data_IF_282067823452
#
_entry.id   IF_282067823452
#
_cell.length_a   1.000
_cell.length_b   1.000
_cell.length_c   1.000
_cell.angle_alpha   90.00
_cell.angle_beta   90.00
_cell.angle_gamma   90.00
#
_symmetry.space_group_name_H-M   'P 1'
#
loop_
_entity.id
_entity.type
_entity.pdbx_description
1 polymer ?
#
# COMPACT_ATOMS: atom_id res chain seq x y z
N UNK A 1 54.13 -0.52 5.07
CA UNK A 1 53.39 0.80 4.47
C UNK A 1 52.83 0.29 3.08
N UNK A 2 51.82 -0.02 3.56
CA UNK A 2 50.82 -0.29 2.04
C UNK A 2 49.44 -0.09 2.42
N UNK A 3 49.05 1.10 2.68
CA UNK A 3 47.13 1.27 2.37
C UNK A 3 47.23 2.44 1.61
N UNK A 4 46.54 1.92 0.46
CA UNK A 4 45.13 3.15 -0.49
C UNK A 4 45.38 2.45 -1.96
N UNK A 5 44.21 1.93 -2.56
CA UNK A 5 44.34 2.17 -4.09
C UNK A 5 43.21 2.11 -4.34
N UNK A 6 41.87 1.75 -3.73
CA UNK A 6 40.83 0.71 -3.66
C UNK A 6 39.53 1.59 -3.99
N UNK A 7 39.42 2.70 -3.89
CA UNK A 7 38.75 3.96 -3.64
C UNK A 7 37.68 4.68 -4.97
N UNK A 8 38.41 4.59 -6.19
CA UNK A 8 37.61 5.05 -7.10
C UNK A 8 36.33 4.41 -8.11
N UNK A 9 36.07 2.93 -7.83
CA UNK A 9 35.18 2.51 -8.36
C UNK A 9 34.21 2.19 -7.81
N UNK A 10 34.18 2.22 -6.83
CA UNK A 10 32.68 1.77 -5.68
C UNK A 10 32.39 3.55 -5.55
N UNK A 11 32.49 4.39 -5.97
CA UNK A 11 32.28 5.95 -5.61
C UNK A 11 31.58 5.92 -7.07
N UNK A 12 32.10 5.89 -8.05
CA UNK A 12 31.42 6.27 -9.16
C UNK A 12 30.42 4.97 -9.50
N UNK A 13 30.29 3.68 -9.11
CA UNK A 13 29.09 2.70 -8.99
C UNK A 13 27.85 3.51 -8.13
N UNK A 14 28.33 3.45 -6.94
CA UNK A 14 27.25 4.63 -5.74
C UNK A 14 26.75 5.99 -6.09
N UNK A 15 27.47 6.70 -7.12
CA UNK A 15 26.78 7.89 -7.75
C UNK A 15 26.45 7.65 -9.05
N UNK A 16 26.74 6.36 -9.92
CA UNK A 16 25.78 5.81 -10.88
C UNK A 16 24.75 5.84 -10.45
N UNK A 17 24.63 4.54 -9.00
CA UNK A 17 23.09 4.14 -8.85
C UNK A 17 22.40 5.53 -8.03
N UNK A 18 23.09 5.98 -7.69
CA UNK A 18 22.32 7.22 -6.43
C UNK A 18 21.82 8.47 -7.69
N UNK A 19 22.46 8.82 -8.52
CA UNK A 19 22.04 8.96 -9.93
C UNK A 19 20.97 8.74 -10.48
N UNK A 20 20.52 7.72 -10.84
CA UNK A 20 19.80 6.38 -11.25
C UNK A 20 18.67 6.06 -10.46
N UNK A 21 18.58 6.70 -9.06
CA UNK A 21 17.35 6.45 -8.15
C UNK A 21 16.90 7.84 -8.15
N UNK A 22 17.97 9.29 -8.65
CA UNK A 22 17.59 10.68 -8.76
C UNK A 22 16.40 10.96 -9.32
N UNK A 23 17.09 10.28 -10.58
CA UNK A 23 16.30 10.39 -11.90
C UNK A 23 14.63 10.57 -11.99
N UNK A 24 14.66 11.40 -12.37
CA UNK A 24 12.70 12.04 -11.68
C UNK A 24 12.15 10.71 -12.35
N UNK A 25 11.55 10.08 -11.76
CA UNK A 25 10.57 9.20 -11.99
C UNK A 25 9.25 9.57 -12.14
N UNK A 26 8.09 9.59 -13.47
CA UNK A 26 7.17 9.68 -13.46
C UNK A 26 6.28 9.48 -12.07
N UNK A 27 6.05 10.40 -10.91
CA UNK A 27 5.32 10.01 -9.71
C UNK A 27 6.13 10.51 -8.34
N UNK A 28 7.05 10.50 -8.21
CA UNK A 28 7.75 10.60 -7.13
C UNK A 28 7.72 12.08 -6.12
N UNK A 29 7.57 12.84 -7.80
CA UNK A 29 7.44 14.15 -7.32
C UNK A 29 6.19 14.91 -7.13
N UNK A 30 4.88 13.93 -7.56
CA UNK A 30 3.84 14.07 -6.82
C UNK A 30 3.37 14.06 -5.41
N UNK A 31 4.11 12.79 -5.55
CA UNK A 31 4.03 12.69 -3.95
C UNK A 31 4.85 13.31 -2.89
N UNK A 32 5.98 13.52 -3.45
CA UNK A 32 6.55 14.54 -2.68
C UNK A 32 5.89 16.31 -2.78
N UNK A 33 5.78 16.87 -3.31
CA UNK A 33 4.72 18.13 -3.39
C UNK A 33 3.17 18.00 -2.60
N UNK A 34 2.57 16.75 -2.68
CA UNK A 34 1.80 16.41 -1.44
C UNK A 34 2.01 16.56 -0.08
N UNK A 35 2.74 15.50 0.14
CA UNK A 35 3.66 15.64 1.77
C UNK A 35 3.84 16.93 2.32
N UNK A 36 5.04 18.08 0.92
CA UNK A 36 5.42 19.41 1.64
C UNK A 36 4.08 19.98 1.73
N UNK A 37 2.60 20.14 0.67
CA UNK A 37 1.72 20.58 0.93
C UNK A 37 1.14 20.44 2.25
N UNK A 38 0.99 19.06 2.49
CA UNK A 38 -0.14 18.61 3.57
C UNK A 38 0.82 18.99 4.64
N UNK A 39 2.03 18.91 4.78
CA UNK A 39 2.65 18.81 5.93
C UNK A 39 2.48 20.82 6.16
N UNK A 40 2.82 21.21 5.45
CA UNK A 40 2.91 23.08 5.41
C UNK A 40 1.10 23.53 5.71
N UNK A 41 0.28 23.61 5.37
CA UNK A 41 -1.29 23.02 5.36
C UNK A 41 -1.41 22.69 7.46
N UNK A 42 -0.87 21.37 7.10
CA UNK A 42 -1.02 21.28 8.66
C UNK A 42 -0.70 21.74 9.65
N UNK A 43 0.88 22.57 9.55
CA UNK A 43 1.29 23.20 10.23
C UNK A 43 0.93 24.99 10.78
N UNK A 44 0.35 24.96 9.82
CA UNK A 44 -0.49 27.04 9.66
C UNK A 44 -1.44 26.31 10.20
N UNK A 45 -2.80 25.26 10.00
CA UNK A 45 -3.73 25.30 10.36
C UNK A 45 -3.69 24.86 12.15
N UNK A 46 -2.83 24.28 12.18
CA UNK A 46 -2.57 23.71 13.90
C UNK A 46 -1.74 25.17 14.52
N UNK A 47 -0.81 26.24 13.91
CA UNK A 47 -0.54 27.28 14.36
C UNK A 47 -1.93 28.34 14.58
N UNK A 48 -2.91 28.35 13.72
CA UNK A 48 -3.64 28.86 13.63
C UNK A 48 -4.58 28.80 14.76
N UNK A 49 -5.37 27.22 15.13
CA UNK A 49 -6.43 26.78 15.75
C UNK A 49 -5.67 26.28 17.23
N UNK A 50 -4.42 26.87 17.19
CA UNK A 50 -3.64 26.87 18.77
C UNK A 50 -3.56 25.24 19.33
N UNK A 51 -3.46 24.30 18.23
CA UNK A 51 -3.31 22.69 18.87
C UNK A 51 -2.05 22.48 19.19
N UNK A 52 -2.00 22.04 20.48
CA UNK A 52 -1.14 22.29 21.65
C UNK A 52 0.40 20.51 21.07
N UNK A 53 -0.59 19.86 20.08
CA UNK A 53 -0.04 18.48 19.71
C UNK A 53 0.15 18.31 18.21
N UNK A 54 0.78 19.58 17.48
CA UNK A 54 1.32 19.78 16.37
C UNK A 54 2.46 18.80 15.88
N UNK A 55 3.45 17.90 16.56
CA UNK A 55 3.99 17.20 16.10
C UNK A 55 3.54 15.83 15.82
N UNK A 56 2.65 15.66 16.63
CA UNK A 56 1.24 14.40 16.10
C UNK A 56 1.01 14.52 15.64
N UNK A 57 0.34 15.91 15.14
CA UNK A 57 -0.48 15.75 13.26
C UNK A 57 0.71 15.88 12.50
N UNK A 58 1.68 15.97 12.47
CA UNK A 58 3.01 15.56 11.36
C UNK A 58 3.18 14.57 11.60
N UNK A 59 3.21 13.53 12.16
CA UNK A 59 3.60 12.19 11.71
C UNK A 59 2.15 11.13 11.41
N UNK A 60 1.03 11.59 11.68
CA UNK A 60 0.05 10.71 11.17
C UNK A 60 -0.18 11.81 9.35
N UNK A 61 0.24 12.69 9.16
CA UNK A 61 0.10 13.31 7.73
C UNK A 61 1.15 12.41 7.19
N UNK A 62 2.60 12.03 7.83
CA UNK A 62 3.71 11.27 6.99
C UNK A 62 3.01 9.28 6.89
N UNK A 63 2.66 9.18 8.02
CA UNK A 63 1.86 8.14 8.24
C UNK A 63 1.08 7.30 6.55
N UNK A 64 -0.23 8.31 7.14
CA UNK A 64 -1.62 8.38 5.95
C UNK A 64 -0.82 8.61 4.88
N UNK A 65 -0.14 9.31 4.48
CA UNK A 65 0.59 9.84 3.01
C UNK A 65 1.06 8.49 2.36
N UNK A 66 0.13 7.78 1.52
CA UNK A 66 0.66 6.93 1.00
C UNK A 66 0.94 7.12 -0.79
N UNK A 67 2.08 6.00 -1.59
CA UNK A 67 1.97 6.65 -2.35
C UNK A 67 0.73 6.62 -3.45
N UNK A 68 -0.53 5.38 -3.05
CA UNK A 68 -1.24 5.07 -3.34
C UNK A 68 -2.74 5.68 -2.69
N UNK A 69 -3.11 6.50 -3.13
CA UNK A 69 -4.54 7.37 -2.68
C UNK A 69 -5.21 6.24 -1.93
N UNK A 70 -6.24 5.11 -2.63
CA UNK A 70 -6.80 4.15 -1.84
C UNK A 70 -6.04 3.68 -0.68
N UNK A 71 -4.62 3.33 -0.51
CA UNK A 71 -4.01 2.92 0.86
C UNK A 71 -3.76 3.95 1.94
N UNK A 72 -3.68 5.41 1.62
CA UNK A 72 -4.32 6.72 2.50
C UNK A 72 -5.77 7.07 2.61
N UNK A 73 -6.50 6.34 1.87
CA UNK A 73 -8.00 6.62 1.90
C UNK A 73 -8.56 5.54 3.40
N UNK A 74 -7.71 4.17 2.97
CA UNK A 74 -8.20 3.01 3.99
C UNK A 74 -7.74 3.51 5.24
N UNK A 75 -6.15 3.45 5.06
CA UNK A 75 -5.62 4.06 6.35
C UNK A 75 -6.36 5.44 7.16
N UNK A 76 -6.45 6.03 6.30
CA UNK A 76 -6.96 7.42 6.91
C UNK A 76 -8.20 7.58 7.59
N UNK A 77 -9.17 7.00 6.83
CA UNK A 77 -10.67 6.18 7.46
C UNK A 77 -10.77 5.23 8.70
N UNK A 78 -9.45 4.31 8.29
CA UNK A 78 -8.98 3.42 9.46
C UNK A 78 -8.55 3.93 10.71
N UNK A 79 -7.70 5.24 10.54
CA UNK A 79 -7.31 5.77 11.39
C UNK A 79 -8.63 6.73 12.29
N UNK A 80 -9.18 6.98 11.03
CA UNK A 80 -10.39 8.02 11.80
C UNK A 80 -11.36 7.14 12.63
N UNK A 81 -12.02 6.12 12.19
CA UNK A 81 -12.51 5.25 13.29
C UNK A 81 -11.69 4.82 14.17
N UNK A 82 -10.63 4.16 13.94
CA UNK A 82 -9.77 3.40 15.33
C UNK A 82 -9.67 5.00 16.56
N UNK A 83 -9.25 6.15 16.16
CA UNK A 83 -9.14 7.46 16.68
C UNK A 83 -10.45 7.36 17.57
N UNK A 84 -11.57 7.30 17.23
CA UNK A 84 -12.82 7.73 17.62
C UNK A 84 -13.25 6.88 18.50
N UNK A 85 -12.83 5.29 17.71
CA UNK A 85 -13.74 4.22 19.31
C UNK A 85 -12.68 4.31 19.81
N UNK A 86 -11.35 4.51 20.08
CA UNK A 86 -10.35 4.76 21.18
C UNK A 86 -10.29 5.82 22.11
N UNK A 87 -10.66 6.78 21.79
CA UNK A 87 -10.87 8.11 22.59
C UNK A 87 -12.38 7.86 23.43
N UNK A 88 -13.25 7.29 22.28
CA UNK A 88 -14.63 7.23 23.22
C UNK A 88 -14.36 6.30 23.87
N UNK A 89 -14.11 5.07 23.91
CA UNK A 89 -13.77 3.90 25.45
C UNK A 89 -12.98 4.48 26.22
N UNK A 90 -12.06 5.23 25.99
CA UNK A 90 -11.33 5.72 26.97
C UNK A 90 -11.70 6.67 28.04
N UNK A 91 -13.03 7.83 27.29
CA UNK A 91 -13.87 8.51 28.05
C UNK A 91 -14.93 7.55 28.63
N UNK A 92 -15.75 6.96 28.24
CA UNK A 92 -16.23 5.76 28.80
C UNK A 92 -16.12 5.53 30.08
N UNK A 93 -14.75 4.78 29.84
CA UNK A 93 -13.88 4.32 31.06
C UNK A 93 -13.87 5.27 31.98
N UNK A 94 -13.57 6.35 31.95
CA UNK A 94 -13.71 7.83 32.90
C UNK A 94 -14.70 7.74 33.66
N UNK A 95 -15.54 8.06 32.80
CA UNK A 95 -16.96 8.13 33.17
C UNK A 95 -17.22 7.72 34.35
N UNK A 96 -17.31 6.15 34.07
CA UNK A 96 -17.82 5.15 34.86
C UNK A 96 -16.96 4.82 36.00
N UNK A 97 -16.08 5.02 35.72
CA UNK A 97 -14.75 4.94 37.25
C UNK A 97 -13.51 5.62 37.45
N UNK A 98 -14.32 6.82 37.52
CA UNK A 98 -13.21 8.21 37.72
C UNK A 98 -13.07 8.02 39.53
N UNK A 99 -13.77 7.25 39.90
CA UNK A 99 -13.87 7.69 41.63
C UNK A 99 -13.78 6.00 42.44
N UNK A 100 -13.15 4.84 41.49
CA UNK A 100 -12.94 3.89 41.92
C UNK A 100 -11.51 3.08 41.03
N UNK A 101 -10.72 2.85 41.41
CA UNK A 101 -9.40 2.69 41.06
C UNK A 101 -9.35 1.26 40.50
N UNK A 102 -10.19 0.22 41.45
CA UNK A 102 -10.34 -1.32 41.34
C UNK A 102 -11.00 -1.33 39.87
N UNK A 103 -12.32 -1.08 39.97
CA UNK A 103 -12.82 -0.76 38.87
C UNK A 103 -12.57 -0.64 37.08
N UNK A 104 -11.66 0.60 37.41
CA UNK A 104 -11.43 0.96 36.18
C UNK A 104 -9.90 0.28 35.41
N UNK A 105 -9.18 -0.83 36.44
CA UNK A 105 -8.42 -1.71 36.12
C UNK A 105 -9.06 -3.02 35.12
N UNK A 106 -10.17 -3.20 36.18
CA UNK A 106 -11.09 -4.55 35.62
C UNK A 106 -11.73 -3.80 34.13
N UNK A 107 -12.38 -3.00 34.11
CA UNK A 107 -12.73 -2.41 32.55
C UNK A 107 -11.89 -1.71 32.05
N UNK A 108 -10.89 -1.20 31.97
CA UNK A 108 -9.91 -0.86 31.12
C UNK A 108 -9.07 -2.80 30.22
N UNK A 109 -8.62 -3.26 31.35
CA UNK A 109 -8.63 -5.00 31.32
C UNK A 109 -9.58 -5.49 30.82
N UNK A 110 -10.44 -5.69 30.76
CA UNK A 110 -11.66 -6.36 29.85
C UNK A 110 -11.78 -5.51 28.35
N UNK A 111 -11.66 -4.47 28.22
CA UNK A 111 -11.85 -3.68 26.83
C UNK A 111 -10.58 -4.10 26.41
N UNK A 112 -9.64 -4.24 26.71
CA UNK A 112 -8.09 -4.68 26.09
C UNK A 112 -8.26 -5.78 25.98
N UNK A 113 -8.58 -6.98 26.36
CA UNK A 113 -8.64 -8.30 26.18
C UNK A 113 -9.97 -8.40 24.76
N UNK A 114 -11.16 -7.64 25.12
CA UNK A 114 -12.30 -7.91 23.83
C UNK A 114 -11.36 -7.37 22.68
N UNK A 115 -10.49 -6.25 22.63
CA UNK A 115 -9.98 -5.51 21.78
C UNK A 115 -8.77 -6.50 21.09
N UNK A 116 -7.64 -7.65 21.76
CA UNK A 116 -6.70 -8.47 21.38
C UNK A 116 -7.26 -9.27 21.03
N UNK A 117 -8.68 -9.37 21.47
CA UNK A 117 -9.35 -11.33 21.02
C UNK A 117 -10.23 -10.32 19.58
N UNK A 118 -10.96 -9.20 19.51
CA UNK A 118 -11.35 -8.35 17.82
C UNK A 118 -10.41 -8.55 17.27
N UNK A 119 -9.14 -8.56 17.59
CA UNK A 119 -7.47 -8.41 16.84
C UNK A 119 -7.57 -9.70 15.76
N UNK A 120 -8.32 -10.65 16.05
CA UNK A 120 -7.32 -12.05 15.72
C UNK A 120 -8.78 -12.49 14.67
N UNK A 121 -9.58 -12.23 15.36
CA UNK A 121 -11.34 -12.78 14.48
C UNK A 121 -11.93 -11.68 13.76
N UNK A 122 -11.45 -10.29 13.91
CA UNK A 122 -11.66 -9.50 12.63
C UNK A 122 -10.75 -9.30 11.83
N UNK A 123 -11.07 -9.04 10.54
CA UNK A 123 -10.36 -8.78 9.44
C UNK A 123 -9.49 -7.30 9.42
N UNK A 124 -10.25 -6.74 10.37
CA UNK A 124 -9.74 -5.32 10.28
C UNK A 124 -8.60 -5.37 12.03
N UNK A 125 -8.53 -6.40 12.14
CA UNK A 125 -8.36 -6.58 13.37
C UNK A 125 -7.10 -5.55 14.26
N UNK A 126 -5.83 -5.42 13.76
CA UNK A 126 -4.79 -4.47 13.92
C UNK A 126 -5.75 -2.88 14.58
N UNK A 127 -6.78 -2.59 14.05
CA UNK A 127 -7.13 -1.33 14.94
C UNK A 127 -7.62 -1.15 16.26
N UNK A 128 -8.20 -2.75 16.45
CA UNK A 128 -9.60 -2.92 17.99
C UNK A 128 -7.72 -2.87 18.65
N UNK A 129 -6.90 -3.54 18.36
CA UNK A 129 -5.81 -4.02 19.15
C UNK A 129 -5.11 -2.35 19.55
N UNK A 130 -4.92 -0.78 18.68
CA UNK A 130 -4.76 0.36 18.74
C UNK A 130 -5.70 0.65 19.75
N UNK A 131 -6.46 0.44 19.77
CA UNK A 131 -7.97 1.53 20.46
C UNK A 131 -7.80 0.48 21.64
N UNK A 132 -7.55 -0.94 22.24
CA UNK A 132 -6.97 -1.25 23.64
C UNK A 132 -5.42 -0.63 23.83
N UNK A 133 -4.68 -0.43 23.03
CA UNK A 133 -3.59 -0.03 23.44
C UNK A 133 -3.46 1.39 24.18
N UNK A 134 -4.41 2.61 22.99
CA UNK A 134 -4.82 3.76 23.91
C UNK A 134 -5.50 3.68 24.79
N UNK A 135 -6.58 2.98 25.15
CA UNK A 135 -7.39 2.53 26.22
C UNK A 135 -6.32 2.65 27.54
N UNK A 136 -5.37 1.46 27.57
CA UNK A 136 -4.69 1.12 28.77
C UNK A 136 -3.84 2.42 28.81
N UNK A 137 -3.49 3.20 27.87
CA UNK A 137 -1.91 4.46 27.95
C UNK A 137 -2.80 5.63 28.19
N UNK A 138 -3.99 6.22 28.36
CA UNK A 138 -4.58 6.94 29.08
C UNK A 138 -5.08 6.65 30.40
N UNK A 139 -5.17 5.51 31.30
CA UNK A 139 -5.17 4.90 32.62
C UNK A 139 -3.56 5.43 33.29
N UNK A 140 -2.57 5.66 32.60
CA UNK A 140 -1.64 5.92 32.90
C UNK A 140 -1.41 7.80 33.57
N UNK A 141 -2.26 8.17 32.46
CA UNK A 141 -2.43 9.99 32.95
C UNK A 141 -3.58 9.99 34.12
N UNK A 142 -3.94 9.16 33.98
CA UNK A 142 -5.52 9.23 35.67
C UNK A 142 -4.40 9.06 36.52
N UNK A 143 -3.64 8.36 36.96
CA UNK A 143 -2.36 8.06 37.99
C UNK A 143 -1.71 9.06 38.34
N UNK A 144 -1.57 10.07 37.15
CA UNK A 144 -1.04 11.39 37.73
C UNK A 144 -1.20 12.71 37.26
N UNK A 145 -2.63 12.50 37.19
CA UNK A 145 -3.58 14.11 37.75
C UNK A 145 -4.65 13.59 38.30
N UNK A 146 -5.38 14.33 39.13
CA UNK A 146 -6.55 14.50 39.90
C UNK A 146 -8.16 15.82 39.56
N UNK A 147 -7.38 16.25 38.38
CA UNK A 147 -8.31 17.22 37.61
C UNK A 147 -8.63 16.04 35.96
N UNK A 148 -9.96 15.85 36.29
CA UNK A 148 -11.09 14.67 35.65
C UNK A 148 -11.24 15.89 34.21
N UNK A 149 -11.42 16.81 34.24
CA UNK A 149 -11.51 17.67 33.30
C UNK A 149 -10.11 18.24 32.02
N UNK A 150 -8.76 18.12 32.99
CA UNK A 150 -8.46 18.36 32.01
C UNK A 150 -7.60 16.69 31.18
N UNK A 151 -8.11 15.69 31.88
CA UNK A 151 -7.94 14.42 30.96
C UNK A 151 -8.49 14.45 29.84
N UNK A 152 -10.01 14.66 29.86
CA UNK A 152 -11.39 14.93 29.25
C UNK A 152 -10.46 15.24 27.82
N UNK A 153 -10.69 17.10 28.30
CA UNK A 153 -9.92 18.05 27.73
C UNK A 153 -8.57 17.94 26.35
N UNK A 154 -7.48 17.09 27.13
CA UNK A 154 -6.16 16.36 26.48
C UNK A 154 -6.43 15.23 25.88
N UNK A 155 -7.38 14.40 25.36
CA UNK A 155 -8.32 13.14 24.80
C UNK A 155 -8.86 14.00 23.79
N UNK A 156 -9.59 14.88 24.31
CA UNK A 156 -10.11 15.36 22.71
C UNK A 156 -9.23 16.66 21.48
N UNK A 157 -8.21 16.28 22.60
CA UNK A 157 -7.01 17.21 21.80
C UNK A 157 -6.67 16.45 21.30
N UNK A 158 -6.27 15.25 21.62
CA UNK A 158 -5.49 13.96 20.48
C UNK A 158 -6.71 13.50 19.80
N UNK A 159 -7.45 13.44 19.67
CA UNK A 159 -8.60 13.40 18.90
C UNK A 159 -8.76 14.18 17.92
N UNK A 160 -8.96 15.40 18.25
CA UNK A 160 -8.93 16.75 16.86
C UNK A 160 -7.48 16.63 16.00
N UNK A 161 -6.29 16.53 16.81
CA UNK A 161 -4.91 16.27 16.18
C UNK A 161 -4.84 15.62 15.31
N UNK A 162 -5.42 14.55 15.31
CA UNK A 162 -5.50 13.19 14.20
C UNK A 162 -6.05 13.48 13.30
N UNK A 163 -7.67 13.29 13.54
CA UNK A 163 -8.90 13.50 12.69
C UNK A 163 -8.66 14.98 11.67
N UNK A 164 -8.16 15.96 12.48
CA UNK A 164 -7.73 17.00 11.35
C UNK A 164 -6.85 16.67 10.11
N UNK A 165 -6.11 16.58 10.81
CA UNK A 165 -4.55 16.63 9.77
C UNK A 165 -5.34 15.05 9.14
N UNK A 166 -5.53 14.04 9.37
CA UNK A 166 -6.17 12.84 8.41
C UNK A 166 -7.10 13.47 6.98
N UNK A 167 -8.32 14.46 7.65
CA UNK A 167 -9.05 14.91 6.59
C UNK A 167 -8.43 15.92 5.78
N UNK A 168 -7.59 16.90 6.55
CA UNK A 168 -6.31 17.56 5.28
C UNK A 168 -5.66 17.06 4.25
N UNK A 169 -5.19 15.97 4.51
CA UNK A 169 -3.93 14.79 4.16
C UNK A 169 -5.20 14.52 3.17
N UNK A 170 -6.49 13.97 3.09
CA UNK A 170 -6.98 13.73 2.64
C UNK A 170 -7.91 14.02 1.11
N UNK A 171 -8.12 15.56 1.77
CA UNK A 171 -8.17 16.54 1.28
C UNK A 171 -7.70 16.83 -0.27
N UNK A 172 -6.05 17.15 0.42
CA UNK A 172 -4.83 17.13 -0.46
C UNK A 172 -4.82 16.06 -1.75
N UNK A 173 -4.83 15.39 -1.21
CA UNK A 173 -4.84 13.41 -1.67
C UNK A 173 -5.99 13.58 -2.73
N UNK A 174 -7.40 13.94 -2.68
CA UNK A 174 -8.03 14.45 -3.60
C UNK A 174 -7.40 15.34 -4.59
N UNK A 175 -7.62 16.21 -4.02
CA UNK A 175 -7.69 17.32 -4.88
C UNK A 175 -6.32 17.24 -6.08
N UNK A 176 -5.27 16.97 -5.29
CA UNK A 176 -4.04 16.89 -6.40
C UNK A 176 -4.08 15.68 -7.22
N UNK A 177 -4.62 14.50 -7.05
CA UNK A 177 -4.54 13.07 -8.13
C UNK A 177 -6.41 13.16 -8.27
N UNK A 178 -6.73 13.54 -9.95
CA UNK A 178 -7.19 12.69 -10.88
C UNK A 178 -6.53 11.86 -11.13
N UNK A 179 -7.18 10.26 -11.42
CA UNK A 179 -6.84 9.30 -12.28
C UNK A 179 -5.05 9.25 -12.46
N UNK A 180 -4.53 9.62 -11.88
CA UNK A 180 -2.86 8.97 -12.76
C UNK A 180 -2.32 7.86 -12.85
N UNK A 181 -2.82 7.05 -11.45
CA UNK A 181 -2.63 5.52 -11.86
C UNK A 181 -2.83 4.56 -13.25
N UNK A 182 -4.41 4.71 -13.76
CA UNK A 182 -4.58 4.11 -14.74
C UNK A 182 -4.07 4.57 -15.60
N UNK A 183 -3.83 5.89 -16.05
CA UNK A 183 -3.10 5.86 -17.22
C UNK A 183 -2.00 6.27 -17.07
N UNK A 184 -1.22 6.23 -16.01
CA UNK A 184 0.28 5.52 -16.12
C UNK A 184 0.59 4.03 -16.46
N UNK A 185 -0.45 3.10 -16.17
CA UNK A 185 -0.54 1.63 -16.53
C UNK A 185 -0.81 1.63 -18.11
N UNK A 186 -1.99 2.45 -18.92
CA UNK A 186 -2.12 2.60 -19.65
C UNK A 186 -0.59 3.12 -20.52
N UNK A 187 -0.19 4.21 -20.05
CA UNK A 187 0.68 4.62 -20.93
C UNK A 187 2.23 3.42 -20.98
N UNK A 188 2.47 2.67 -19.89
CA UNK A 188 3.34 1.49 -19.70
C UNK A 188 3.10 0.25 -20.55
N UNK A 189 1.62 0.34 -20.50
CA UNK A 189 1.39 -0.60 -21.57
C UNK A 189 1.66 -0.72 -22.73
N UNK A 190 1.35 0.75 -23.35
CA UNK A 190 1.43 1.23 -24.77
C UNK A 190 2.78 1.35 -24.78
N UNK A 191 3.69 1.79 -23.66
CA UNK A 191 5.41 2.15 -24.23
C UNK A 191 5.90 0.63 -24.34
N UNK A 192 5.88 -0.88 -23.78
CA UNK A 192 5.72 -2.05 -24.24
C UNK A 192 5.42 -2.27 -25.75
N UNK A 193 4.09 -1.67 -25.45
CA UNK A 193 3.47 -2.36 -27.60
C UNK A 193 4.64 -1.60 -28.51
N UNK A 194 4.32 -0.09 -28.07
CA UNK A 194 5.52 0.33 -29.08
C UNK A 194 7.38 -0.36 -29.22
N UNK A 195 7.64 -0.94 -28.18
CA UNK A 195 8.79 -1.16 -27.91
C UNK A 195 8.96 -2.72 -29.05
N UNK A 196 7.66 -3.31 -28.84
CA UNK A 196 7.47 -4.96 -29.55
C UNK A 196 7.39 -4.18 -31.17
N UNK A 197 6.29 -3.32 -31.71
CA UNK A 197 6.88 -2.69 -32.46
C UNK A 197 7.40 -2.70 -33.07
N UNK A 198 8.49 -2.22 -32.76
CA UNK A 198 10.05 -1.26 -33.35
C UNK A 198 10.70 -2.83 -33.63
N UNK A 199 11.32 -3.62 -32.24
CA UNK A 199 11.46 -4.84 -32.38
C UNK A 199 11.16 -5.95 -33.90
N UNK A 200 9.96 -5.71 -33.71
CA UNK A 200 9.09 -6.65 -35.17
C UNK A 200 9.68 -5.98 -36.60
N UNK A 201 10.09 -4.73 -36.57
CA UNK A 201 10.35 -3.93 -38.02
C UNK A 201 11.63 -3.73 -38.31
N UNK A 202 12.31 -4.27 -36.86
CA UNK A 202 13.89 -4.39 -37.16
C UNK A 202 14.64 -5.71 -37.79
N UNK A 203 13.62 -6.82 -37.05
CA UNK A 203 13.36 -8.40 -37.66
C UNK A 203 13.14 -8.30 -39.26
N UNK A 204 12.04 -7.23 -39.49
CA UNK A 204 11.43 -7.63 -40.70
C UNK A 204 12.64 -6.46 -41.66
N UNK A 205 13.08 -5.76 -41.12
CA UNK A 205 14.23 -5.37 -42.28
C UNK A 205 15.48 -5.77 -42.13
N UNK A 206 15.63 -7.18 -41.47
CA UNK A 206 16.93 -7.67 -41.39
C UNK A 206 18.44 -7.11 -41.32
N UNK A 207 18.19 -6.17 -40.14
CA UNK A 207 19.57 -5.56 -39.72
C UNK A 207 19.60 -6.50 -38.63
N UNK A 208 20.51 -7.55 -37.90
CA UNK A 208 21.16 -8.32 -37.37
C UNK A 208 20.30 -7.52 -35.73
N UNK A 209 19.56 -8.35 -35.24
CA UNK A 209 19.00 -7.50 -33.84
C UNK A 209 19.96 -7.39 -33.09
N UNK A 210 20.46 -6.16 -32.83
CA UNK A 210 21.51 -5.71 -31.59
C UNK A 210 21.11 -5.65 -30.20
N UNK A 211 20.75 -6.63 -29.90
CA UNK A 211 20.40 -7.60 -28.45
C UNK A 211 18.97 -6.78 -28.03
N UNK A 212 18.09 -7.68 -28.49
CA UNK A 212 16.32 -7.55 -27.31
C UNK A 212 16.85 -7.18 -26.10
N UNK A 213 15.40 -7.04 -25.30
CA UNK A 213 15.49 -6.40 -24.42
C UNK A 213 16.27 -7.47 -23.07
N UNK A 214 16.68 -7.20 -22.52
CA UNK A 214 17.44 -8.12 -21.59
C UNK A 214 16.57 -8.71 -20.98
N UNK A 215 16.86 -10.06 -20.36
CA UNK A 215 16.12 -10.53 -18.99
C UNK A 215 15.81 -9.78 -17.81
N UNK A 216 16.84 -8.59 -17.92
CA UNK A 216 16.73 -7.68 -15.89
C UNK A 216 15.64 -6.61 -16.85
N UNK A 217 15.65 -6.42 -17.63
CA UNK A 217 14.07 -5.18 -18.60
C UNK A 217 13.48 -5.50 -18.25
N UNK A 218 12.59 -7.15 -19.13
CA UNK A 218 11.69 -8.01 -19.00
C UNK A 218 11.20 -8.50 -17.68
N UNK A 219 12.11 -8.51 -16.65
CA UNK A 219 11.75 -8.68 -15.27
C UNK A 219 11.24 -7.21 -15.07
N UNK A 220 12.30 -6.21 -14.84
CA UNK A 220 11.58 -4.74 -14.37
C UNK A 220 10.14 -4.53 -14.95
N UNK A 221 10.03 -4.51 -16.28
CA UNK A 221 8.59 -4.18 -17.45
C UNK A 221 7.69 -5.15 -16.28
N UNK A 222 8.03 -6.32 -15.95
CA UNK A 222 6.32 -7.27 -15.69
C UNK A 222 6.32 -6.74 -14.50
N UNK A 223 7.21 -6.43 -13.52
CA UNK A 223 7.38 -6.10 -11.95
C UNK A 223 6.31 -4.64 -12.10
N UNK A 224 6.89 -3.88 -12.77
CA UNK A 224 6.43 -2.37 -12.81
C UNK A 224 5.26 -2.03 -13.25
N UNK A 225 4.50 -2.97 -14.33
CA UNK A 225 2.99 -3.40 -14.86
C UNK A 225 2.45 -4.16 -13.46
N UNK A 226 2.62 -5.29 -12.96
CA UNK A 226 2.02 -6.01 -11.67
C UNK A 226 2.16 -4.73 -10.62
N UNK A 227 2.92 -4.07 -10.58
CA UNK A 227 2.70 -3.48 -9.15
C UNK A 227 1.36 -2.49 -9.92
N UNK A 228 1.58 -1.24 -11.17
CA UNK A 228 0.74 -0.53 -11.46
C UNK A 228 -0.91 -1.07 -11.57
N UNK A 229 -1.30 -2.40 -12.17
CA UNK A 229 -1.96 -3.02 -12.27
C UNK A 229 -2.85 -2.95 -10.77
N UNK A 230 -1.87 -3.53 -9.87
CA UNK A 230 -2.23 -3.66 -8.13
C UNK A 230 -3.09 -2.44 -8.11
N UNK A 231 -2.81 -1.11 -8.12
CA UNK A 231 -2.79 0.27 -8.36
C UNK A 231 -4.04 0.42 -8.72
N UNK A 232 -3.62 0.31 -9.71
CA UNK A 232 -5.44 0.54 -10.66
C UNK A 232 -6.66 -0.18 -9.98
N UNK A 233 -6.59 -1.38 -9.54
CA UNK A 233 -7.47 -2.22 -9.49
C UNK A 233 -7.50 -2.02 -7.56
N UNK A 234 -6.95 -1.16 -7.00
CA UNK A 234 -7.56 -0.58 -5.74
C UNK A 234 -8.33 -0.15 -5.81
N UNK A 235 -7.96 1.56 -7.11
CA UNK A 235 -8.28 2.76 -6.71
C UNK A 235 -9.62 2.74 -7.89
N UNK A 236 -9.99 2.29 -8.70
CA UNK A 236 -11.22 2.21 -9.56
C UNK A 236 -11.96 0.83 -9.23
N UNK A 237 -13.13 0.86 -8.98
CA UNK A 237 -14.04 0.19 -8.46
C UNK A 237 -14.82 -0.68 -9.59
N UNK A 238 -14.40 0.11 -10.95
CA UNK A 238 -14.70 -0.40 -12.33
C UNK A 238 -13.70 -1.72 -12.57
N UNK A 239 -12.52 -1.41 -12.33
CA UNK A 239 -11.38 -1.83 -12.56
C UNK A 239 -11.17 -2.94 -12.08
N UNK A 240 -11.84 -3.10 -10.32
CA UNK A 240 -12.10 -4.06 -9.63
C UNK A 240 -12.95 -5.10 -10.09
N UNK A 241 -14.25 -4.56 -10.62
CA UNK A 241 -15.33 -5.45 -10.92
C UNK A 241 -14.53 -6.38 -12.27
N UNK A 242 -13.54 -5.80 -12.92
CA UNK A 242 -12.57 -6.56 -14.32
C UNK A 242 -11.54 -6.70 -13.81
N UNK A 243 -11.56 -6.97 -12.41
CA UNK A 243 -9.81 -7.66 -12.33
C UNK A 243 -9.45 -8.28 -12.84
N UNK A 244 -10.08 -9.69 -13.70
CA UNK A 244 -9.69 -10.72 -14.06
C UNK A 244 -8.87 -10.47 -15.82
N UNK A 245 -9.78 -9.80 -16.21
CA UNK A 245 -9.89 -8.95 -17.69
C UNK A 245 -8.49 -7.87 -17.71
N UNK A 246 -8.20 -7.10 -16.41
CA UNK A 246 -7.25 -5.95 -16.67
C UNK A 246 -6.22 -7.12 -16.22
N UNK A 247 -6.27 -8.34 -15.14
CA UNK A 247 -4.69 -9.21 -15.06
C UNK A 247 -4.58 -10.03 -16.93
N UNK A 248 -5.15 -10.56 -17.37
CA UNK A 248 -4.90 -10.76 -18.24
C UNK A 248 -4.47 -10.11 -19.55
N UNK A 249 -4.97 -8.61 -19.52
CA UNK A 249 -4.53 -8.19 -20.34
C UNK A 249 -3.24 -7.92 -20.18
N UNK A 250 -2.53 -7.12 -18.70
CA UNK A 250 -1.00 -7.09 -18.43
C UNK A 250 -0.58 -8.05 -18.93
N UNK A 251 -0.92 -9.71 -18.53
CA UNK A 251 0.05 -10.61 -18.67
C UNK A 251 0.16 -11.34 -20.26
N UNK A 252 -1.01 -10.54 -20.78
CA UNK A 252 -0.89 -10.96 -22.60
C UNK A 252 0.58 -9.58 -22.87
N UNK A 253 0.40 -8.62 -22.63
CA UNK A 253 1.51 -7.48 -22.96
C UNK A 253 2.76 -7.69 -22.73
N UNK A 254 2.78 -8.31 -21.13
CA UNK A 254 4.31 -8.97 -20.34
C UNK A 254 4.72 -9.93 -21.22
N UNK A 255 4.19 -11.21 -21.92
CA UNK A 255 4.27 -12.29 -22.67
C UNK A 255 4.38 -11.84 -24.09
N UNK A 256 4.28 -11.21 -24.72
CA UNK A 256 4.73 -10.43 -25.73
C UNK A 256 5.57 -9.38 -25.78
N UNK A 257 5.82 -8.75 -24.90
CA UNK A 257 7.19 -8.26 -24.39
C UNK A 257 8.54 -9.32 -24.09
N UNK A 258 8.14 -10.46 -23.32
CA UNK A 258 9.20 -11.04 -22.82
C UNK A 258 9.67 -12.13 -24.63
N UNK A 259 8.33 -12.41 -25.44
CA UNK A 259 8.80 -12.98 -26.42
C UNK A 259 9.44 -12.68 -27.23
N UNK A 260 9.51 -10.71 -27.23
CA UNK A 260 10.23 -10.29 -27.98
C UNK A 260 12.02 -10.78 -27.79
N UNK A 261 12.39 -10.26 -26.50
CA UNK A 261 13.57 -11.51 -26.30
C UNK A 261 13.97 -12.56 -26.82
N UNK A 262 13.19 -13.47 -27.20
CA UNK A 262 13.49 -14.97 -27.49
C UNK A 262 13.60 -14.75 -29.34
N UNK A 263 13.10 -13.82 -29.48
CA UNK A 263 13.22 -13.50 -31.80
C UNK A 263 14.29 -14.01 -32.02
N UNK A 264 14.02 -15.34 -33.08
CA UNK A 264 15.35 -15.71 -34.00
C UNK A 264 16.15 -14.68 -34.16
N UNK A 265 17.55 -15.27 -34.46
CA UNK A 265 18.43 -14.27 -35.21
C UNK A 265 18.50 -14.08 -36.57
N UNK A 266 17.41 -14.83 -37.43
CA UNK A 266 17.06 -14.63 -38.82
C UNK A 266 15.36 -14.92 -39.02
N UNK A 267 15.04 -14.27 -40.07
CA UNK A 267 13.78 -14.42 -40.89
C UNK A 267 13.57 -15.52 -41.45
N UNK A 268 14.72 -16.49 -41.59
CA UNK A 268 14.73 -17.63 -42.24
C UNK A 268 13.28 -18.61 -41.74
N UNK A 269 12.41 -19.03 -42.79
CA UNK A 269 11.29 -19.72 -42.64
C UNK A 269 9.59 -19.12 -42.17
N UNK A 270 10.04 -17.58 -41.66
CA UNK A 270 8.48 -16.91 -41.44
C UNK A 270 7.89 -16.69 -42.78
N UNK A 271 6.96 -16.90 -42.16
CA UNK A 271 5.69 -16.63 -43.85
C UNK A 271 5.75 -15.23 -44.24
N UNK A 272 5.98 -14.57 -45.00
CA UNK A 272 5.91 -12.97 -45.57
C UNK A 272 5.02 -12.27 -44.42
N UNK A 273 3.53 -13.00 -44.26
CA UNK A 273 2.04 -12.47 -43.85
C UNK A 273 2.29 -12.36 -42.39
N UNK A 274 3.27 -13.16 -41.65
CA UNK A 274 2.71 -13.31 -40.19
C UNK A 274 3.56 -11.99 -39.55
N UNK A 275 4.23 -11.21 -39.83
CA UNK A 275 4.83 -10.02 -39.14
C UNK A 275 4.16 -9.36 -39.46
N UNK A 276 3.80 -8.67 -40.55
CA UNK A 276 2.15 -7.69 -40.73
C UNK A 276 1.53 -7.98 -39.80
N UNK A 277 1.06 -9.25 -39.91
CA UNK A 277 -0.63 -9.64 -39.14
C UNK A 277 -0.13 -9.08 -37.34
N UNK A 278 0.83 -9.75 -37.20
CA UNK A 278 1.16 -9.63 -35.43
C UNK A 278 1.43 -8.05 -35.29
N UNK A 279 1.79 -7.71 -35.56
CA UNK A 279 2.03 -6.14 -35.79
C UNK A 279 0.20 -5.11 -35.83
N UNK A 280 -0.20 -5.57 -37.28
CA UNK A 280 -1.97 -4.87 -36.78
C UNK A 280 -2.38 -5.37 -35.52
N UNK A 281 -2.09 -6.62 -35.30
CA UNK A 281 -2.64 -7.00 -33.49
C UNK A 281 -2.50 -6.47 -32.51
N UNK A 282 -0.60 -6.03 -32.37
CA UNK A 282 -0.43 -5.54 -31.71
C UNK A 282 -1.24 -3.92 -31.56
N UNK A 283 -1.05 -3.40 -33.25
CA UNK A 283 -1.81 -2.35 -32.56
C UNK A 283 -3.27 -1.56 -32.71
N UNK A 284 -4.03 -2.60 -33.07
CA UNK A 284 -5.38 -2.84 -32.76
C UNK A 284 -5.52 -3.56 -31.04
N UNK A 285 -4.35 -3.97 -29.94
CA UNK A 285 -4.40 -4.10 -28.96
C UNK A 285 -4.42 -2.69 -27.75
N UNK A 286 -3.16 -2.06 -28.72
CA UNK A 286 -2.83 -0.40 -28.31
C UNK A 286 -3.62 0.02 -28.05
N UNK A 287 -4.71 0.23 -29.56
CA UNK A 287 -6.08 1.02 -29.54
C UNK A 287 -7.00 0.76 -28.56
N UNK A 288 -7.63 -0.57 -28.61
CA UNK A 288 -8.56 -1.19 -27.56
C UNK A 288 -8.31 -0.93 -25.90
N UNK A 289 -6.74 -0.31 -25.60
CA UNK A 289 -6.28 -0.18 -24.39
C UNK A 289 -6.40 1.52 -24.29
N UNK A 290 -6.55 2.49 -25.33
CA UNK A 290 -6.40 3.68 -25.00
C UNK A 290 -8.24 4.02 -25.40
N UNK A 291 -8.61 3.37 -25.84
CA UNK A 291 -10.34 3.59 -25.71
C UNK A 291 -11.07 2.76 -25.05
N UNK A 292 -10.53 2.08 -24.05
CA UNK A 292 -11.39 0.99 -23.51
C UNK A 292 -12.34 -0.09 -24.08
N UNK A 293 -11.92 -0.29 -25.32
CA UNK A 293 -12.95 -1.35 -25.42
C UNK A 293 -12.01 -2.51 -25.62
N UNK A 294 -13.41 -3.71 -25.95
CA UNK A 294 -13.17 -4.77 -25.80
C UNK A 294 -12.01 -5.14 -27.12
N UNK A 295 -11.32 -5.77 -26.88
CA UNK A 295 -10.07 -6.40 -27.92
C UNK A 295 -10.99 -7.72 -28.84
N UNK A 296 -10.61 -7.40 -30.19
CA UNK A 296 -10.93 -8.18 -31.12
C UNK A 296 -9.95 -8.54 -32.27
N UNK A 297 -9.44 -9.70 -32.24
CA UNK A 297 -8.73 -10.00 -33.60
C UNK A 297 -9.02 -9.99 -34.71
N UNK A 298 -7.53 -9.63 -35.30
CA UNK A 298 -7.72 -9.02 -36.90
C UNK A 298 -8.10 -10.19 -37.09
N UNK A 299 -8.59 -10.54 -38.54
CA UNK A 299 -8.93 -11.45 -39.86
C UNK A 299 -7.59 -12.06 -40.06
N UNK A 300 -6.39 -11.15 -40.42
CA UNK A 300 -5.04 -11.47 -40.43
C UNK A 300 -4.45 -12.76 -39.35
N UNK A 301 -4.69 -11.89 -38.48
CA UNK A 301 -4.12 -12.67 -37.21
C UNK A 301 -4.77 -14.46 -36.80
N UNK A 302 -6.32 -14.49 -37.11
CA UNK A 302 -6.95 -15.66 -37.32
C UNK A 302 -6.95 -16.99 -38.11
N UNK A 303 -6.53 -16.56 -39.29
CA UNK A 303 -5.82 -16.80 -41.05
C UNK A 303 -4.82 -17.55 -40.86
N UNK A 304 -3.76 -16.94 -39.43
CA UNK A 304 -2.67 -17.11 -39.65
C UNK A 304 -2.26 -18.87 -38.83
N UNK A 305 -1.92 -19.82 -40.32
CA UNK A 305 -1.72 -21.10 -39.40
C UNK A 305 -0.21 -21.09 -38.49
N UNK A 306 -0.16 -21.43 -36.81
CA UNK A 306 0.92 -21.58 -36.26
C UNK A 306 1.31 -23.04 -36.66
N UNK A 307 1.44 -23.37 -37.74
CA UNK A 307 2.28 -24.84 -37.79
C UNK A 307 3.39 -24.05 -38.99
N UNK A 308 4.85 -23.55 -38.02
CA UNK A 308 5.80 -23.11 -39.40
C UNK A 308 6.36 -21.91 -38.82
N UNK A 309 5.52 -21.28 -37.66
CA UNK A 309 6.11 -20.33 -36.97
C UNK A 309 7.58 -20.32 -35.70
N UNK A 310 8.16 -19.49 -35.95
CA UNK A 310 9.10 -19.95 -34.74
C UNK A 310 8.61 -19.73 -33.73
N UNK A 311 8.82 -20.55 -32.43
CA UNK A 311 8.16 -20.45 -31.04
C UNK A 311 8.10 -19.21 -30.37
N UNK A 312 8.71 -18.37 -30.59
CA UNK A 312 8.80 -16.87 -30.15
C UNK A 312 7.42 -15.89 -30.47
N UNK A 313 7.10 -16.24 -32.12
CA UNK A 313 5.95 -15.40 -32.88
C UNK A 313 4.84 -16.32 -32.57
N UNK A 314 4.89 -18.14 -32.28
CA UNK A 314 3.72 -18.30 -32.10
C UNK A 314 3.11 -18.36 -30.82
N UNK A 315 4.26 -17.80 -29.72
CA UNK A 315 3.52 -17.61 -28.31
C UNK A 315 3.05 -16.20 -28.27
N UNK A 316 3.82 -15.42 -29.18
CA UNK A 316 2.63 -14.29 -29.20
C UNK A 316 1.56 -14.24 -30.22
N UNK A 317 1.19 -15.15 -30.96
CA UNK A 317 0.10 -15.15 -31.30
C UNK A 317 -1.12 -16.09 -30.85
N UNK A 318 -0.70 -17.11 -29.92
CA UNK A 318 -1.59 -17.72 -28.80
C UNK A 318 -2.00 -16.56 -27.61
N UNK A 319 -0.63 -15.92 -27.55
CA UNK A 319 -1.14 -14.69 -26.25
C UNK A 319 -2.01 -14.19 -26.90
N UNK A 320 -2.24 -13.36 -28.17
CA UNK A 320 -2.97 -12.38 -28.56
C UNK A 320 -4.47 -12.80 -28.59
N UNK A 321 -4.80 -14.60 -29.01
CA UNK A 321 -6.21 -15.21 -29.50
C UNK A 321 -6.61 -15.58 -28.15
N UNK A 322 -5.74 -15.76 -27.09
CA UNK A 322 -6.30 -16.38 -26.17
C UNK A 322 -6.61 -14.78 -25.06
N UNK A 323 -6.25 -14.00 -25.22
CA UNK A 323 -6.72 -12.40 -24.80
C UNK A 323 -7.79 -12.59 -25.42
N UNK A 324 -8.33 -12.09 -26.57
CA UNK A 324 -9.60 -11.93 -27.23
C UNK A 324 -10.79 -12.74 -27.10
N UNK A 325 -10.23 -14.32 -26.65
CA UNK A 325 -11.39 -15.02 -26.32
C UNK A 325 -11.85 -14.45 -24.86
N UNK A 326 -10.88 -14.68 -24.24
CA UNK A 326 -10.96 -13.91 -22.75
C UNK A 326 -11.55 -12.13 -22.63
N UNK A 327 -11.58 -11.20 -23.61
CA UNK A 327 -12.30 -9.90 -23.83
C UNK A 327 -13.62 -10.26 -24.29
N UNK A 328 -13.91 -11.47 -25.17
CA UNK A 328 -14.89 -11.67 -25.45
C UNK A 328 -16.06 -11.87 -23.97
N UNK A 329 -15.57 -13.13 -23.67
CA UNK A 329 -16.42 -12.97 -22.08
C UNK A 329 -17.11 -12.34 -20.59
N UNK A 330 -18.15 -12.34 -20.61
CA UNK A 330 -18.48 -11.31 -20.11
C UNK A 330 -18.13 -11.60 -18.35
N UNK A 331 -17.99 -10.22 -17.94
CA UNK A 331 -16.83 -10.01 -16.24
C UNK A 331 -17.42 -11.08 -15.55
N UNK A 332 -16.60 -12.01 -14.68
CA UNK A 332 -16.88 -12.51 -13.97
C UNK A 332 -17.35 -11.93 -12.38
N UNK A 333 -18.41 -12.09 -11.92
CA UNK A 333 -19.17 -10.92 -10.78
C UNK A 333 -18.76 -11.94 -9.53
N UNK A 334 -17.57 -11.45 -8.96
CA UNK A 334 -17.45 -11.75 -7.37
C UNK A 334 -18.61 -11.80 -6.67
N UNK A 335 -19.40 -12.77 -5.91
CA UNK A 335 -20.14 -12.88 -5.18
C UNK A 335 -20.17 -11.94 -3.99
N UNK A 336 -21.17 -10.63 -4.15
CA UNK A 336 -21.08 -9.65 -2.87
C UNK A 336 -21.13 -10.27 -1.54
N UNK A 337 -21.66 -11.31 -1.07
CA UNK A 337 -21.62 -11.83 0.08
C UNK A 337 -20.16 -12.58 0.72
N UNK A 338 -18.90 -12.76 -0.56
CA UNK A 338 -17.43 -12.69 -0.28
C UNK A 338 -16.47 -12.08 0.33
N UNK A 339 -17.12 -10.46 -0.20
CA UNK A 339 -16.53 -9.14 -0.32
C UNK A 339 -17.18 -8.89 1.52
N UNK A 340 -18.23 -8.94 1.47
CA UNK A 340 -18.92 -8.66 2.94
C UNK A 340 -18.19 -9.19 4.23
N UNK A 341 -17.70 -10.50 4.43
CA UNK A 341 -17.42 -11.27 5.00
C UNK A 341 -16.34 -10.50 5.78
N UNK A 342 -17.00 -10.21 7.51
CA UNK A 342 -15.64 -8.78 8.21
C UNK A 342 -15.27 -9.68 9.34
N UNK A 343 -15.81 -10.80 9.77
CA UNK A 343 -15.35 -11.93 10.81
C UNK A 343 -14.83 -13.35 9.96
N UNK A 344 -13.71 -13.52 10.62
CA UNK A 344 -13.44 -14.96 10.28
C UNK A 344 -14.86 -16.22 10.60
N UNK A 345 -15.17 -17.12 9.75
CA UNK A 345 -15.52 -17.56 10.16
C UNK A 345 -15.80 -18.83 11.91
N UNK A 346 -14.72 -19.07 12.00
CA UNK A 346 -14.36 -19.94 13.10
C UNK A 346 -14.23 -19.29 14.49
N UNK A 347 -14.99 -17.58 14.31
CA UNK A 347 -14.84 -16.78 15.07
C UNK A 347 -14.71 -16.87 16.87
N UNK A 348 -16.57 -17.76 16.96
CA UNK A 348 -16.69 -18.02 18.08
C UNK A 348 -16.63 -18.84 18.76
N UNK A 349 -16.11 -20.24 17.62
CA UNK A 349 -15.90 -21.46 17.92
C UNK A 349 -14.54 -22.05 18.29
N UNK A 350 -13.32 -20.97 17.71
CA UNK A 350 -11.99 -21.41 18.47
C UNK A 350 -11.52 -20.90 19.61
N UNK A 351 -11.14 -21.60 20.84
CA UNK A 351 -10.91 -21.35 21.51
C UNK A 351 -9.42 -20.05 21.45
N UNK A 352 -8.63 -20.81 20.71
CA UNK A 352 -7.07 -20.30 20.66
C UNK A 352 -7.32 -19.08 20.05
N UNK A 353 -8.21 -18.08 20.03
CA UNK A 353 -8.42 -16.82 19.80
C UNK A 353 -8.56 -15.98 21.74
N UNK A 354 -9.42 -16.90 22.47
CA UNK A 354 -9.66 -16.35 23.55
C UNK A 354 -7.91 -16.85 24.22
N UNK A 355 -7.74 -18.14 23.94
CA UNK A 355 -6.35 -18.02 25.10
C UNK A 355 -5.18 -17.20 24.40
N UNK A 356 -5.07 -16.58 22.94
CA UNK A 356 -4.01 -15.35 22.85
C UNK A 356 -4.62 -14.12 23.72
N UNK A 357 -5.93 -13.90 23.66
CA UNK A 357 -6.18 -12.78 23.90
C UNK A 357 -5.78 -12.55 25.77
N UNK A 358 -5.82 -13.98 26.38
CA UNK A 358 -5.99 -13.59 28.02
C UNK A 358 -4.11 -13.95 27.89
N UNK A 359 -3.35 -14.62 27.38
CA UNK A 359 -1.99 -14.51 27.75
C UNK A 359 -1.45 -13.06 27.71
N UNK A 360 -1.92 -12.59 26.31
CA UNK A 360 -1.95 -10.63 26.01
C UNK A 360 -2.05 -10.19 27.12
N UNK A 361 -3.35 -10.39 27.96
CA UNK A 361 -3.47 -9.43 28.83
C UNK A 361 -2.67 -10.10 30.05
N UNK A 362 -2.55 -10.95 30.34
CA UNK A 362 -1.67 -11.20 31.53
C UNK A 362 -0.56 -10.73 31.54
N UNK A 363 0.71 -10.82 30.05
CA UNK A 363 1.85 -9.75 29.99
C UNK A 363 1.23 -8.56 30.23
N UNK A 364 0.43 -7.67 29.98
CA UNK A 364 -0.22 -6.12 30.03
C UNK A 364 -0.48 -5.98 31.88
N UNK A 365 -0.84 -7.11 32.43
CA UNK A 365 -0.96 -6.61 33.76
C UNK A 365 0.16 -7.03 34.47
N UNK A 366 1.07 -7.95 34.16
CA UNK A 366 2.27 -8.02 34.97
C UNK A 366 3.30 -7.13 34.69
N UNK A 367 3.16 -6.51 33.08
CA UNK A 367 3.87 -5.20 33.46
C UNK A 367 3.71 -3.76 33.92
N UNK A 368 2.11 -3.54 33.95
CA UNK A 368 1.60 -2.71 35.01
C UNK A 368 2.01 -3.10 36.51
N UNK A 369 2.26 -4.05 37.15
CA UNK A 369 2.29 -4.00 37.95
C UNK A 369 3.96 -4.08 38.41
N UNK A 370 4.72 -4.10 37.37
CA UNK A 370 6.31 -3.73 37.93
C UNK A 370 6.33 -2.30 37.28
N UNK A 371 5.82 -1.43 37.06
CA UNK A 371 5.59 -0.01 36.43
C UNK A 371 5.35 0.76 37.78
N UNK A 372 4.10 0.38 38.76
CA UNK A 372 3.69 0.69 39.80
C UNK A 372 4.75 0.63 40.78
N UNK A 373 5.17 -0.09 41.56
CA UNK A 373 6.38 0.02 42.10
C UNK A 373 7.72 0.83 41.95
N UNK A 374 7.73 0.73 40.91
CA UNK A 374 9.22 1.68 40.08
C UNK A 374 8.82 2.98 40.06
N UNK A 375 7.58 3.22 39.80
CA UNK A 375 7.05 4.89 40.14
C UNK A 375 6.87 4.77 41.63
N UNK A 376 6.54 4.58 42.65
CA UNK A 376 6.30 4.50 44.71
C UNK A 376 8.00 4.94 44.57
N UNK A 377 8.47 4.04 44.14
CA UNK A 377 10.12 3.73 45.01
C UNK A 377 11.12 5.15 44.42
N UNK A 378 10.63 5.92 43.52
CA UNK A 378 11.16 7.09 43.06
C UNK A 378 11.55 8.53 44.02
N UNK A 379 10.23 8.77 44.89
CA UNK A 379 10.44 9.56 45.93
C UNK A 379 11.08 8.97 46.87
N UNK A 380 11.18 8.09 47.50
CA UNK A 380 12.20 7.08 48.76
C UNK A 380 13.63 7.29 48.00
N UNK A 381 13.65 6.67 47.05
CA UNK A 381 15.30 6.84 46.41
C UNK A 381 15.55 8.51 45.99
N UNK A 382 14.97 9.66 45.94
CA UNK A 382 14.89 11.13 46.23
C UNK A 382 14.92 11.57 47.56
N UNK A 383 14.09 11.14 48.61
CA UNK A 383 14.10 11.33 50.05
C UNK A 383 15.34 10.56 50.74
N UNK A 384 16.04 9.43 50.38
CA UNK A 384 17.09 8.88 50.84
C UNK A 384 18.75 10.03 50.43
N UNK A 385 18.35 10.17 48.80
CA UNK A 385 19.60 11.23 48.37
C UNK A 385 19.29 12.64 49.24
N UNK A 386 18.70 12.92 49.38
CA UNK A 386 18.63 14.13 50.20
C UNK A 386 18.30 14.86 51.22
N UNK A 387 18.22 13.29 52.20
CA UNK A 387 18.67 13.25 53.75
C UNK A 387 19.98 13.12 54.07
N UNK A 388 20.79 12.53 52.83
CA UNK A 388 22.17 12.27 53.38
C UNK A 388 23.12 13.11 52.60
N UNK A 389 22.66 14.63 52.34
CA UNK A 389 23.53 15.91 52.16
C UNK A 389 23.13 16.83 53.18
N UNK A 390 22.50 16.67 54.16
CA UNK A 390 22.41 17.04 55.27
C UNK A 390 22.92 16.76 56.45
N UNK A 391 24.11 15.83 56.59
CA UNK A 391 24.98 15.04 57.82
C UNK A 391 26.32 15.65 57.48
#
# INVERSE_FOLDING_TARGET
>A
MSTAQTAPGSLQRFAGFVGGEIRPYPGRMNVTLRCVLASALVIVTSMALQVPLLALSLIVVFYVTQANVVVTRLIGTLFVIGSTVAIGSAILVLKFTYDYPLLRILLAGALFFVSVYLMRVARIGVVFFIVGLVVIYVQTFVDRTDQAELLVRAALWVWVAINYAIALTLVINTLFLPAEPVRQLEAAMCGQLAAIDASLTEFEQRASVAGGPGVRDIQAGMLTLQKLLRFATMRDPAYRANQALHLARVATVSRLYAATGHLPATAAGVTADAIPALRDACRRLQDAIKTGTPFVAPRPLVELTANGLPGALTEMHDALLAFADRSAAPPSAESPAEQARQLVPDAFTNPVYAQFALKTLMAALFSYVFEVPSVFRLPEALGYAATSLVC
#
